data_IF_020187832683
#
_entry.id   IF_020187832683
#
_cell.length_a   1.000
_cell.length_b   1.000
_cell.length_c   1.000
_cell.angle_alpha   90.00
_cell.angle_beta   90.00
_cell.angle_gamma   90.00
#
_symmetry.space_group_name_H-M   'P 1'
#
loop_
_entity.id
_entity.type
_entity.pdbx_description
1 polymer ?
#
# COMPACT_ATOMS: atom_id res chain seq x y z
N UNK A 1 10.72 -5.92 20.33
CA UNK A 1 11.01 -6.34 19.02
C UNK A 1 10.91 -4.85 18.62
N UNK A 2 10.04 -3.83 18.71
CA UNK A 2 9.78 -2.70 18.24
C UNK A 2 10.79 -1.66 17.51
N UNK A 3 12.03 -1.42 18.17
CA UNK A 3 12.89 -1.40 17.81
C UNK A 3 14.32 -1.95 16.67
N UNK A 4 13.63 -3.16 17.49
CA UNK A 4 14.47 -3.97 15.35
C UNK A 4 13.86 -3.68 14.44
N UNK A 5 12.09 -3.79 14.60
CA UNK A 5 11.64 -4.13 13.46
C UNK A 5 11.81 -2.32 12.77
N UNK A 6 11.55 -1.07 13.22
CA UNK A 6 11.98 0.10 12.95
C UNK A 6 13.06 0.55 12.59
N UNK A 7 13.98 -0.55 13.32
CA UNK A 7 15.56 -0.10 12.43
C UNK A 7 15.54 -1.08 10.56
N UNK A 8 14.74 -2.52 10.72
CA UNK A 8 14.64 -3.16 9.86
C UNK A 8 14.17 -2.26 8.67
N UNK A 9 12.91 -1.61 8.83
CA UNK A 9 12.36 -0.81 8.14
C UNK A 9 13.10 0.26 7.77
N UNK A 10 13.89 1.22 7.96
CA UNK A 10 14.71 2.26 8.22
C UNK A 10 15.55 1.71 6.84
N UNK A 11 16.09 0.80 6.67
CA UNK A 11 17.60 0.13 6.65
C UNK A 11 17.03 -0.39 5.19
N UNK A 12 15.97 -0.98 5.37
CA UNK A 12 14.96 -1.60 3.86
C UNK A 12 14.79 -0.70 3.17
N UNK A 13 14.21 0.44 3.69
CA UNK A 13 13.87 1.88 2.52
C UNK A 13 15.07 2.32 2.35
N UNK A 14 15.77 2.78 2.79
CA UNK A 14 16.88 3.17 2.03
C UNK A 14 17.86 2.13 1.29
N UNK A 15 17.56 1.31 1.11
CA UNK A 15 18.64 0.49 0.42
C UNK A 15 17.88 -0.69 -0.76
N UNK A 16 16.65 -0.69 -0.59
CA UNK A 16 15.75 -2.04 -1.39
C UNK A 16 16.07 -1.82 -2.93
N UNK A 17 15.97 -0.35 -3.05
CA UNK A 17 15.55 0.13 -4.79
C UNK A 17 17.09 -0.02 -5.37
N UNK A 18 18.06 0.48 -4.61
CA UNK A 18 19.06 0.25 -5.00
C UNK A 18 20.06 -1.19 -4.90
N UNK A 19 19.36 -2.35 -3.97
CA UNK A 19 19.97 -3.59 -4.37
C UNK A 19 19.38 -4.15 -5.38
N UNK A 20 17.76 -3.89 -5.64
CA UNK A 20 17.16 -4.06 -6.76
C UNK A 20 17.55 -3.86 -8.50
N UNK A 21 17.95 -1.99 -7.94
CA UNK A 21 18.29 -1.34 -9.61
C UNK A 21 19.98 -2.24 -10.15
N UNK A 22 20.63 -2.67 -8.75
CA UNK A 22 22.41 -3.20 -8.94
C UNK A 22 21.81 -3.99 -8.18
N UNK A 23 21.84 -5.63 -8.64
CA UNK A 23 22.32 -6.44 -7.92
C UNK A 23 23.75 -6.99 -7.64
N UNK A 24 24.49 -5.94 -8.15
CA UNK A 24 26.00 -6.51 -8.01
C UNK A 24 26.03 -5.12 -6.79
N UNK A 25 25.50 -4.09 -6.16
CA UNK A 25 25.97 -3.09 -5.00
C UNK A 25 25.94 -3.80 -4.01
N UNK A 26 27.22 -4.49 -3.99
CA UNK A 26 27.54 -5.16 -2.58
C UNK A 26 27.37 -3.99 -0.89
N UNK A 27 27.01 -2.84 -1.29
CA UNK A 27 27.11 -2.14 0.30
C UNK A 27 25.22 -2.19 0.31
N UNK A 28 24.77 -1.89 -0.73
CA UNK A 28 23.04 -2.34 -0.79
C UNK A 28 22.41 -3.79 -0.34
N UNK A 29 23.25 -4.76 -1.21
CA UNK A 29 23.63 -6.03 -0.44
C UNK A 29 23.25 -6.27 0.97
N UNK A 30 24.46 -5.36 1.46
CA UNK A 30 24.67 -6.14 2.85
C UNK A 30 23.81 -5.47 3.84
N UNK A 31 23.64 -3.93 3.82
CA UNK A 31 22.66 -3.16 4.09
C UNK A 31 20.77 -4.44 4.53
N UNK A 32 20.74 -4.61 3.10
CA UNK A 32 19.55 -5.50 2.95
C UNK A 32 19.54 -6.94 3.71
N UNK A 33 20.95 -7.23 3.65
CA UNK A 33 21.19 -8.72 4.46
C UNK A 33 21.02 -8.94 5.54
N UNK A 34 21.72 -7.19 6.44
CA UNK A 34 21.62 -7.28 8.09
C UNK A 34 20.19 -6.74 8.04
N UNK A 35 19.19 -5.82 7.74
CA UNK A 35 17.82 -6.03 7.86
C UNK A 35 17.05 -6.83 7.73
N UNK A 36 17.41 -7.63 6.75
CA UNK A 36 16.02 -8.79 6.82
C UNK A 36 16.77 -9.69 8.38
N UNK A 37 17.84 -10.06 8.46
CA UNK A 37 18.33 -10.68 9.89
C UNK A 37 17.46 -9.98 11.38
N UNK A 38 17.84 -8.79 11.25
CA UNK A 38 16.83 -7.55 11.63
C UNK A 38 15.54 -7.95 12.37
N UNK A 39 15.32 -7.88 10.77
CA UNK A 39 13.50 -8.25 10.84
C UNK A 39 13.10 -9.51 11.33
N UNK A 40 14.11 -10.29 11.36
CA UNK A 40 13.87 -11.59 11.72
C UNK A 40 13.98 -12.25 13.25
N UNK A 41 14.58 -11.08 14.25
CA UNK A 41 15.42 -11.08 15.07
C UNK A 41 14.20 -10.55 16.09
N UNK A 42 13.47 -9.66 15.53
CA UNK A 42 11.90 -9.36 15.48
C UNK A 42 10.40 -10.24 15.56
N UNK A 43 9.95 -10.50 14.80
CA UNK A 43 8.93 -11.13 13.88
C UNK A 43 9.33 -12.32 14.71
N UNK A 44 10.46 -13.19 14.97
CA UNK A 44 10.14 -14.79 15.44
C UNK A 44 10.01 -14.66 17.34
N UNK A 45 10.30 -13.29 17.60
CA UNK A 45 9.74 -13.46 19.02
C UNK A 45 8.02 -13.03 19.64
N UNK A 46 7.47 -12.29 18.67
CA UNK A 46 6.03 -11.88 18.41
C UNK A 46 5.28 -11.93 17.57
N UNK A 47 5.64 -12.77 16.61
CA UNK A 47 4.55 -13.31 15.32
C UNK A 47 4.63 -12.47 14.31
N UNK A 48 3.39 -12.74 13.12
CA UNK A 48 3.20 -12.00 11.84
C UNK A 48 1.50 -11.92 12.23
N UNK A 49 1.02 -11.15 11.51
CA UNK A 49 -0.17 -10.38 11.45
C UNK A 49 -0.71 -11.35 9.99
N UNK A 50 -1.59 -10.58 9.63
CA UNK A 50 -2.75 -11.03 8.59
C UNK A 50 -2.25 -10.98 7.40
N UNK A 51 -0.98 -10.22 6.53
CA UNK A 51 -0.38 -10.37 5.52
C UNK A 51 -0.29 -11.82 5.11
N UNK A 52 0.59 -11.99 6.07
CA UNK A 52 1.61 -13.50 6.26
C UNK A 52 0.26 -14.62 6.05
N UNK A 53 -0.56 -14.53 7.10
CA UNK A 53 -2.02 -15.81 7.64
C UNK A 53 -2.16 -15.68 5.81
N UNK A 54 -2.46 -14.24 5.10
CA UNK A 54 -3.36 -14.36 3.85
C UNK A 54 -2.37 -14.74 2.48
N UNK A 55 -0.96 -14.61 2.48
CA UNK A 55 -0.59 -14.97 1.42
C UNK A 55 0.12 -16.59 1.71
N UNK A 56 -0.01 -17.37 2.78
CA UNK A 56 -0.01 -18.71 2.70
C UNK A 56 -0.87 -19.44 1.83
N UNK A 57 -2.04 -19.10 1.85
CA UNK A 57 -3.20 -20.02 0.97
C UNK A 57 -3.14 -19.43 -0.32
N UNK A 58 -2.51 -18.42 -1.07
CA UNK A 58 -2.14 -17.74 -2.31
C UNK A 58 -0.91 -18.91 -2.71
N UNK A 59 -0.04 -19.13 -2.13
CA UNK A 59 1.16 -20.02 -2.28
C UNK A 59 0.97 -21.10 -2.19
N UNK A 60 -0.14 -21.62 -1.42
CA UNK A 60 -0.57 -23.02 -1.48
C UNK A 60 -1.83 -23.44 -2.81
N UNK A 61 -2.49 -22.38 -2.79
CA UNK A 61 -3.62 -22.99 -4.72
C UNK A 61 -2.44 -22.40 -5.77
N UNK A 62 -1.62 -21.05 -5.41
CA UNK A 62 -2.04 -20.63 -6.14
C UNK A 62 -0.10 -21.29 -7.23
N UNK A 63 0.58 -21.33 -5.87
CA UNK A 63 2.47 -21.50 -5.84
C UNK A 63 2.84 -20.43 -6.36
N UNK A 64 2.37 -18.65 -5.89
CA UNK A 64 2.86 -17.85 -5.87
C UNK A 64 3.59 -17.38 -5.21
N UNK A 65 4.72 -16.73 -5.64
CA UNK A 65 6.00 -16.63 -4.77
C UNK A 65 5.63 -15.51 -3.25
N UNK A 66 6.54 -16.37 -2.35
CA UNK A 66 6.06 -15.90 -1.29
C UNK A 66 6.01 -14.14 -0.89
N UNK A 67 7.03 -14.06 -1.73
CA UNK A 67 7.59 -12.11 -1.31
C UNK A 67 6.25 -11.73 -1.99
N UNK A 68 6.46 -12.22 -3.03
CA UNK A 68 5.26 -11.39 -3.98
C UNK A 68 4.07 -11.12 -3.72
N UNK A 69 3.13 -12.35 -2.67
CA UNK A 69 2.02 -12.34 -2.42
C UNK A 69 1.90 -11.88 -1.19
N UNK A 70 2.84 -11.49 -0.10
CA UNK A 70 3.22 -10.58 0.59
C UNK A 70 2.80 -8.82 0.54
N UNK A 71 4.18 -8.95 -0.80
CA UNK A 71 4.19 -7.43 -1.26
C UNK A 71 3.30 -6.86 -1.48
N UNK A 72 2.24 -7.66 -2.74
CA UNK A 72 1.24 -7.34 -2.85
C UNK A 72 0.04 -6.90 -1.96
N UNK A 73 -0.42 -7.83 -1.00
CA UNK A 73 -1.45 -7.87 0.17
C UNK A 73 -0.98 -6.25 1.45
N UNK A 74 0.44 -6.34 1.57
CA UNK A 74 0.70 -5.45 2.43
C UNK A 74 -0.03 -3.46 2.72
N UNK A 75 -0.14 -3.22 1.59
CA UNK A 75 -0.24 -2.11 1.70
C UNK A 75 -2.25 -1.76 1.99
N UNK A 76 -2.80 -3.28 1.50
CA UNK A 76 -4.36 -3.54 1.88
C UNK A 76 -4.22 -3.30 3.31
N UNK A 77 -3.60 -4.48 3.71
CA UNK A 77 -3.63 -4.99 5.22
C UNK A 77 -3.22 -4.08 6.08
N UNK A 78 -2.50 -3.06 5.83
CA UNK A 78 -2.03 -1.82 6.37
C UNK A 78 -3.16 -1.20 6.77
N UNK A 79 -3.92 -0.57 5.67
CA UNK A 79 -5.04 -0.12 5.36
C UNK A 79 -6.28 -0.60 6.93
N UNK A 80 -6.27 -1.97 6.30
CA UNK A 80 -7.45 -2.20 7.47
C UNK A 80 -6.87 -2.36 8.71
N UNK A 81 -5.75 -2.00 9.38
CA UNK A 81 -4.77 -1.86 10.53
C UNK A 81 -4.81 -0.93 11.02
N UNK A 82 -5.16 0.53 10.16
CA UNK A 82 -4.93 1.54 10.88
C UNK A 82 -6.12 2.00 11.43
N UNK A 83 -7.39 1.36 11.40
CA UNK A 83 -8.66 1.49 12.17
C UNK A 83 -8.39 0.10 13.64
N UNK A 84 -7.41 -0.20 13.65
CA UNK A 84 -6.79 -1.14 15.33
C UNK A 84 -6.22 -0.09 16.06
N UNK A 85 -5.89 -0.63 17.49
CA UNK A 85 -4.89 0.55 18.76
C UNK A 85 -3.34 0.33 17.41
N UNK A 86 -3.15 -0.22 16.36
CA UNK A 86 -1.83 -0.13 15.94
C UNK A 86 -1.61 1.42 15.10
N UNK A 87 -2.65 1.92 14.91
CA UNK A 87 -3.16 3.28 14.24
C UNK A 87 -1.55 4.59 14.90
N UNK A 88 -1.46 4.80 15.55
CA UNK A 88 0.08 5.76 15.80
C UNK A 88 1.04 4.61 15.78
N UNK A 89 1.32 3.90 15.46
CA UNK A 89 2.64 3.56 15.17
C UNK A 89 3.38 3.71 13.58
N UNK A 90 1.88 3.93 12.65
CA UNK A 90 1.99 4.32 11.15
C UNK A 90 3.42 5.37 11.02
N UNK A 91 2.64 6.39 11.62
CA UNK A 91 3.64 7.62 12.11
C UNK A 91 5.55 6.90 11.99
N UNK A 92 5.97 6.37 12.92
CA UNK A 92 6.98 6.05 13.33
C UNK A 92 7.65 5.31 11.89
N UNK A 93 6.60 3.92 11.25
CA UNK A 93 6.83 3.66 10.08
C UNK A 93 7.48 4.94 8.81
N UNK A 94 6.58 5.70 8.97
CA UNK A 94 6.86 6.90 8.04
C UNK A 94 8.15 7.76 8.29
N UNK A 95 8.30 8.00 9.34
CA UNK A 95 9.56 8.43 10.00
C UNK A 95 10.49 7.49 9.72
N UNK A 96 10.66 6.62 10.06
CA UNK A 96 11.56 5.67 9.30
C UNK A 96 11.74 5.47 7.78
N UNK A 97 10.77 5.03 7.08
CA UNK A 97 10.48 5.27 5.63
C UNK A 97 11.48 6.61 4.94
N UNK A 98 11.48 7.57 5.38
CA UNK A 98 12.12 8.56 5.14
C UNK A 98 11.04 9.73 5.01
N UNK A 99 10.23 9.35 5.18
CA UNK A 99 8.89 10.82 4.83
C UNK A 99 9.16 11.75 5.83
N UNK A 100 8.63 12.98 5.55
CA UNK A 100 8.93 14.44 6.20
C UNK A 100 7.25 14.23 7.28
N UNK A 101 7.25 14.03 8.25
CA UNK A 101 6.11 13.83 9.19
C UNK A 101 6.26 15.14 10.29
N UNK A 102 6.62 16.27 10.05
CA UNK A 102 6.35 17.26 10.58
C UNK A 102 5.07 18.15 10.34
N UNK A 103 4.37 18.05 11.63
CA UNK A 103 2.74 18.13 11.89
C UNK A 103 2.19 17.48 11.19
N UNK A 104 2.14 16.17 11.08
CA UNK A 104 1.35 15.72 10.37
C UNK A 104 0.49 14.41 11.62
N UNK A 105 -0.84 14.55 11.34
CA UNK A 105 -1.65 13.80 12.25
C UNK A 105 -1.24 12.11 12.07
N UNK A 106 -2.14 11.43 13.00
CA UNK A 106 -1.99 9.74 13.25
C UNK A 106 -2.51 9.49 12.15
N UNK A 107 -3.60 10.07 11.27
CA UNK A 107 -4.69 9.89 10.44
C UNK A 107 -3.86 10.10 8.85
N UNK A 108 -2.98 11.10 8.85
CA UNK A 108 -2.00 11.42 7.82
C UNK A 108 -0.92 10.25 7.44
N UNK A 109 -1.02 10.02 8.57
CA UNK A 109 0.77 9.00 9.18
C UNK A 109 0.58 8.15 8.11
N UNK A 110 -0.84 7.45 8.46
CA UNK A 110 -1.46 6.34 8.04
C UNK A 110 -1.63 6.35 6.57
N UNK A 111 -2.57 7.56 5.77
CA UNK A 111 -2.60 7.88 4.61
C UNK A 111 -1.39 7.69 3.53
N UNK A 112 0.20 8.35 4.32
CA UNK A 112 1.37 8.83 3.41
C UNK A 112 2.04 6.82 3.25
N UNK A 113 1.75 5.91 4.24
CA UNK A 113 2.35 4.48 4.47
C UNK A 113 1.45 3.93 3.52
N UNK A 114 0.02 3.87 3.60
CA UNK A 114 -0.31 2.76 2.93
C UNK A 114 -1.34 2.93 1.41
N UNK A 115 -0.11 4.25 1.04
CA UNK A 115 -0.88 4.96 -0.01
C UNK A 115 -1.70 5.61 -0.52
N UNK A 116 -2.00 6.68 -0.90
CA UNK A 116 -3.06 7.70 -1.16
C UNK A 116 -4.11 7.04 -1.78
N UNK A 117 -5.15 7.06 -0.97
CA UNK A 117 -6.46 6.61 -0.95
C UNK A 117 -6.86 7.55 -1.86
N UNK A 118 -6.93 6.93 -3.21
CA UNK A 118 -7.48 8.21 -3.90
C UNK A 118 -9.13 8.39 -4.36
N UNK A 119 -9.82 7.27 -3.67
CA UNK A 119 -11.31 7.43 -3.65
C UNK A 119 -12.10 8.33 -2.48
N UNK A 120 -11.24 8.50 -1.77
CA UNK A 120 -11.44 9.55 -0.44
C UNK A 120 -11.47 11.03 -1.41
N UNK A 121 -10.76 10.89 -2.20
CA UNK A 121 -10.40 12.63 -3.11
C UNK A 121 -11.83 13.30 -2.94
N UNK A 122 -12.05 14.16 -2.79
CA UNK A 122 -12.95 15.14 -3.13
C UNK A 122 -14.54 14.95 -1.97
N UNK A 123 -14.26 14.16 -1.25
CA UNK A 123 -15.24 14.08 0.34
C UNK A 123 -15.05 14.99 1.21
N UNK A 124 -14.07 15.63 1.24
CA UNK A 124 -14.23 17.25 1.83
C UNK A 124 -13.99 18.49 1.52
N UNK A 125 -13.67 18.27 -0.12
CA UNK A 125 -13.63 19.37 -0.96
C UNK A 125 -14.67 19.94 -1.68
N UNK A 126 -15.58 18.84 -2.24
CA UNK A 126 -16.56 18.32 -3.37
C UNK A 126 -16.03 18.49 -4.46
N UNK A 127 -14.89 18.28 -4.48
CA UNK A 127 -14.38 18.36 -6.17
C UNK A 127 -14.75 16.43 -6.51
N UNK A 128 -14.71 16.49 -8.12
CA UNK A 128 -15.05 14.79 -8.14
C UNK A 128 -13.32 14.46 -8.14
N UNK A 129 -13.50 13.13 -8.26
CA UNK A 129 -12.24 12.36 -8.65
C UNK A 129 -11.50 12.64 -10.24
N UNK A 130 -12.52 12.59 -11.05
CA UNK A 130 -11.99 12.81 -12.60
C UNK A 130 -11.73 14.38 -12.64
N UNK A 131 -11.71 15.04 -11.64
CA UNK A 131 -11.06 16.80 -11.81
C UNK A 131 -9.79 16.79 -11.33
N UNK A 132 -9.54 15.81 -10.26
CA UNK A 132 -8.08 15.23 -10.50
C UNK A 132 -7.02 14.53 -11.37
N UNK A 133 -7.89 13.32 -11.98
CA UNK A 133 -7.33 12.72 -13.15
C UNK A 133 -7.22 14.01 -14.08
N UNK A 134 -7.85 14.70 -14.52
CA UNK A 134 -7.75 16.05 -15.41
C UNK A 134 -6.66 16.70 -15.28
N UNK A 135 -6.33 17.11 -13.97
CA UNK A 135 -5.25 18.05 -13.30
C UNK A 135 -4.13 16.98 -13.69
N UNK A 136 -4.14 16.07 -13.26
CA UNK A 136 -3.03 15.07 -13.13
C UNK A 136 -2.08 14.92 -14.65
N UNK A 137 -3.09 15.16 -15.52
CA UNK A 137 -3.09 14.35 -17.39
C UNK A 137 -1.77 15.97 -17.71
N UNK A 138 -2.23 16.99 -17.05
CA UNK A 138 -1.72 18.52 -17.64
C UNK A 138 -0.41 18.41 -17.16
N UNK A 139 0.11 17.50 -16.04
CA UNK A 139 1.47 17.65 -15.61
C UNK A 139 2.62 17.46 -16.85
N UNK A 140 3.37 18.10 -16.76
CA UNK A 140 4.44 18.25 -17.95
C UNK A 140 5.43 17.31 -16.84
N UNK A 141 6.08 16.29 -18.15
CA UNK A 141 7.13 15.44 -17.48
C UNK A 141 7.29 13.98 -17.13
N UNK A 142 5.75 13.89 -16.73
CA UNK A 142 5.05 12.39 -16.60
C UNK A 142 4.78 11.85 -17.52
N UNK A 143 4.85 10.63 -17.93
CA UNK A 143 4.39 9.59 -19.22
C UNK A 143 3.70 8.75 -19.01
N UNK A 144 3.39 8.61 -17.74
CA UNK A 144 2.77 7.15 -17.57
C UNK A 144 2.31 7.41 -16.08
N UNK A 145 0.49 7.58 -16.01
CA UNK A 145 -0.80 7.07 -14.81
C UNK A 145 -0.93 5.82 -14.97
N UNK A 146 -0.92 4.97 -13.75
CA UNK A 146 -1.88 3.85 -13.37
C UNK A 146 -2.34 4.08 -12.41
N UNK A 147 -3.99 3.86 -12.28
CA UNK A 147 -4.73 3.87 -11.46
C UNK A 147 -4.83 2.79 -10.48
N UNK A 148 -4.47 2.45 -9.35
CA UNK A 148 -4.53 1.23 -8.40
C UNK A 148 -5.70 1.50 -7.72
N UNK A 149 -6.25 0.28 -7.22
CA UNK A 149 -7.35 0.31 -6.19
C UNK A 149 -8.32 1.23 -5.95
N UNK A 150 -8.92 1.51 -7.09
CA UNK A 150 -10.14 2.13 -7.70
C UNK A 150 -11.20 1.85 -7.29
N UNK A 151 -11.92 2.22 -6.43
CA UNK A 151 -13.46 1.43 -5.60
C UNK A 151 -14.51 1.37 -6.88
N UNK A 152 -15.09 0.84 -6.85
CA UNK A 152 -15.70 0.59 -8.61
C UNK A 152 -17.25 1.87 -8.86
N UNK A 153 -17.63 1.87 -7.66
CA UNK A 153 -18.51 3.31 -7.26
C UNK A 153 -17.88 4.46 -8.10
N UNK A 154 -16.65 5.01 -7.94
CA UNK A 154 -15.95 6.12 -8.23
C UNK A 154 -15.41 5.42 -10.01
N UNK A 155 -15.76 4.85 -10.61
CA UNK A 155 -15.64 4.32 -12.10
C UNK A 155 -16.73 4.38 -13.07
N UNK A 156 -17.13 5.73 -12.91
CA UNK A 156 -17.90 6.53 -13.75
C UNK A 156 -17.65 6.47 -15.77
N UNK A 157 -18.81 6.15 -16.37
CA UNK A 157 -18.32 6.24 -17.67
C UNK A 157 -17.29 7.52 -18.06
N UNK A 158 -17.53 8.57 -17.58
CA UNK A 158 -16.25 9.89 -17.98
C UNK A 158 -15.51 10.17 -17.41
N UNK A 159 -15.06 9.10 -16.15
CA UNK A 159 -13.76 8.86 -16.04
C UNK A 159 -12.92 7.52 -16.78
N UNK A 160 -14.05 6.99 -17.14
CA UNK A 160 -13.30 5.46 -18.34
C UNK A 160 -13.20 6.34 -19.66
N UNK A 161 -13.98 7.16 -19.89
CA UNK A 161 -14.05 7.82 -21.42
C UNK A 161 -12.52 8.82 -20.95
N UNK A 162 -12.52 9.95 -20.39
CA UNK A 162 -11.32 10.63 -20.14
C UNK A 162 -10.32 9.61 -20.11
N UNK A 163 -9.91 8.26 -19.50
CA UNK A 163 -8.59 7.76 -19.25
C UNK A 163 -8.04 7.10 -20.72
N UNK A 164 -9.63 6.66 -21.03
CA UNK A 164 -8.92 6.05 -22.67
C UNK A 164 -8.59 6.82 -23.60
N UNK A 165 -8.93 8.19 -23.40
CA UNK A 165 -8.34 9.13 -24.34
C UNK A 165 -6.92 9.99 -23.61
N UNK A 166 -6.42 10.09 -22.78
CA UNK A 166 -6.01 10.54 -22.00
C UNK A 166 -4.30 10.58 -22.58
N UNK A 167 -3.38 11.43 -22.41
CA UNK A 167 -2.04 11.07 -22.59
C UNK A 167 -1.16 10.01 -22.21
N UNK A 168 -1.18 10.05 -20.60
CA UNK A 168 -0.70 9.67 -19.57
C UNK A 168 -1.39 8.82 -18.72
N UNK A 169 -2.43 8.61 -18.59
CA UNK A 169 -3.25 7.72 -18.01
C UNK A 169 -3.55 6.44 -18.67
N UNK A 170 -3.17 5.04 -17.91
CA UNK A 170 -3.58 3.92 -19.00
C UNK A 170 -4.66 3.65 -19.12
N UNK A 171 -5.34 3.02 -20.42
CA UNK A 171 -6.40 2.34 -20.47
C UNK A 171 -7.36 1.56 -19.42
N UNK A 172 -6.55 1.08 -18.53
CA UNK A 172 -6.79 0.21 -18.02
C UNK A 172 -6.45 0.01 -16.47
N UNK A 173 -7.81 -0.45 -15.54
CA UNK A 173 -8.10 0.05 -14.18
C UNK A 173 -7.53 -1.15 -13.17
N UNK A 174 -6.78 -0.99 -12.76
CA UNK A 174 -6.67 -2.50 -10.86
C UNK A 174 -8.08 -1.94 -10.59
N UNK A 175 -8.83 -2.80 -10.64
CA UNK A 175 -10.17 -2.91 -9.38
C UNK A 175 -10.34 -3.93 -8.61
N UNK A 176 -10.01 -4.15 -7.17
CA UNK A 176 -9.85 -5.12 -6.61
C UNK A 176 -11.35 -6.01 -6.19
N UNK A 177 -11.54 -6.90 -6.92
CA UNK A 177 -12.41 -7.90 -6.82
C UNK A 177 -12.94 -7.77 -6.10
N UNK A 178 -14.02 -7.29 -5.51
CA UNK A 178 -14.96 -7.99 -4.25
C UNK A 178 -16.17 -8.31 -5.14
N UNK A 179 -16.57 -9.47 -4.35
CA UNK A 179 -18.10 -10.28 -4.68
C UNK A 179 -19.06 -9.73 -5.32
N UNK A 180 -19.35 -9.11 -6.29
CA UNK A 180 -20.65 -9.30 -6.50
C UNK A 180 -21.76 -9.39 -6.06
N UNK A 181 -21.90 -10.09 -4.73
CA UNK A 181 -22.72 -10.61 -4.01
C UNK A 181 -23.51 -8.70 -3.20
N UNK A 182 -24.46 -8.69 -2.89
CA UNK A 182 -25.11 -7.73 -1.90
C UNK A 182 -24.32 -8.31 -0.56
N UNK A 183 -24.86 -9.72 -0.60
CA UNK A 183 -24.90 -10.00 0.64
C UNK A 183 -23.24 -10.52 1.57
N UNK A 184 -22.79 -10.83 0.18
CA UNK A 184 -21.24 -10.81 0.80
C UNK A 184 -20.26 -9.52 1.04
N UNK A 185 -20.94 -8.39 0.10
CA UNK A 185 -20.26 -6.91 0.35
C UNK A 185 -20.89 -6.59 1.82
N UNK A 186 -22.21 -6.91 2.30
CA UNK A 186 -22.85 -6.65 3.28
C UNK A 186 -22.21 -7.26 4.53
N UNK A 187 -21.40 -8.48 4.51
CA UNK A 187 -20.82 -9.25 5.52
C UNK A 187 -19.28 -8.66 5.59
N UNK A 188 -18.77 -8.04 4.86
CA UNK A 188 -17.73 -7.58 4.82
C UNK A 188 -17.38 -5.84 5.60
N UNK A 189 -18.37 -5.43 5.32
CA UNK A 189 -18.89 -4.39 6.07
C UNK A 189 -19.21 -4.83 7.63
N UNK A 190 -19.71 -6.18 8.03
CA UNK A 190 -20.21 -5.80 9.41
C UNK A 190 -19.62 -6.74 10.39
N UNK A 191 -18.57 -7.38 9.73
CA UNK A 191 -17.11 -8.22 10.56
C UNK A 191 -17.26 -7.18 11.97
N UNK A 192 -17.80 -7.71 13.20
CA UNK A 192 -17.66 -7.02 14.42
C UNK A 192 -16.03 -7.86 14.56
N UNK A 193 -15.11 -7.35 15.11
CA UNK A 193 -13.90 -7.87 15.70
C UNK A 193 -14.75 -8.45 16.72
N UNK A 194 -14.05 -10.07 16.40
CA UNK A 194 -13.72 -11.03 17.77
C UNK A 194 -13.19 -12.05 16.95
N UNK A 195 -11.95 -12.10 16.59
CA UNK A 195 -11.42 -13.58 16.44
C UNK A 195 -10.13 -13.04 17.27
#
# INVERSE_FOLDING_TARGET
SDMFELKAIEMIAQNLKAAVDNGKDVVAREAMSQAQYIAGMGFSNVGLGIVHSMAHPLGAFYDTPHGVANALLLPYVMEYNAESPAAPKYINIAKAMGVETAGMSEAEGVKVITGVNIGDFGQTTHERFIDLVKAMDQVEGIKRYRISSLEPDLCDDDLIEYCAQSRAFMPHFHIPLQSGSDEVSVWTRRMPGNW
#
